data_IF_033802389543
#
_entry.id   IF_033802389543
#
_cell.length_a   1.000
_cell.length_b   1.000
_cell.length_c   1.000
_cell.angle_alpha   90.00
_cell.angle_beta   90.00
_cell.angle_gamma   90.00
#
_symmetry.space_group_name_H-M   'P 1'
#
loop_
_entity.id
_entity.type
_entity.pdbx_description
1 polymer ?
#
# COMPACT_ATOMS: atom_id res chain seq x y z
N UNK A 1 -8.92 19.85 -1.00
CA UNK A 1 -9.92 18.64 0.10
C UNK A 1 -9.78 17.66 -1.56
N UNK A 2 -9.91 16.67 -0.57
CA UNK A 2 -10.21 15.08 -1.19
C UNK A 2 -11.45 14.93 -2.67
N UNK A 3 -12.75 15.81 -1.88
CA UNK A 3 -13.35 16.06 -3.21
C UNK A 3 -13.10 16.83 -4.06
N UNK A 4 -12.09 17.27 -4.14
CA UNK A 4 -11.88 18.73 -5.49
C UNK A 4 -10.64 17.96 -6.30
N UNK A 5 -10.25 16.50 -6.17
CA UNK A 5 -9.35 15.74 -6.99
C UNK A 5 -10.11 15.20 -7.53
N UNK A 6 -9.82 15.45 -9.31
CA UNK A 6 -10.38 15.06 -10.48
C UNK A 6 -10.04 13.81 -11.02
N UNK A 7 -10.72 12.36 -11.04
CA UNK A 7 -10.10 10.99 -11.24
C UNK A 7 -9.51 11.42 -13.34
N UNK A 8 -8.65 11.08 -13.39
CA UNK A 8 -8.66 11.17 -15.29
C UNK A 8 -9.22 9.84 -15.87
N UNK A 9 -9.28 10.24 -17.09
CA UNK A 9 -9.90 9.50 -17.72
C UNK A 9 -9.39 9.06 -19.06
N UNK A 10 -8.58 7.70 -19.36
CA UNK A 10 -7.94 8.04 -20.84
C UNK A 10 -8.38 6.60 -21.68
N UNK A 11 -8.66 6.40 -23.05
CA UNK A 11 -9.43 5.36 -23.40
C UNK A 11 -8.48 4.63 -23.95
N UNK A 12 -7.16 4.54 -24.27
CA UNK A 12 -6.43 3.54 -24.37
C UNK A 12 -5.42 3.82 -24.26
N UNK A 13 -4.47 2.47 -23.44
CA UNK A 13 -3.56 2.69 -22.91
C UNK A 13 -2.83 1.23 -23.38
N UNK A 14 -1.10 1.85 -24.06
CA UNK A 14 -0.49 0.78 -25.18
C UNK A 14 0.67 -0.26 -23.84
N UNK A 15 0.24 -1.31 -24.54
CA UNK A 15 1.24 -2.01 -23.84
C UNK A 15 2.74 -2.00 -23.91
N UNK A 16 3.22 -1.75 -23.07
CA UNK A 16 4.63 -1.67 -22.04
C UNK A 16 5.60 -2.44 -20.95
N UNK A 17 7.08 -2.36 -21.89
CA UNK A 17 7.95 -2.75 -20.47
C UNK A 17 8.89 -1.78 -20.06
N UNK A 18 9.07 -1.29 -18.69
CA UNK A 18 10.16 -0.36 -18.58
C UNK A 18 11.45 -0.99 -17.36
N UNK A 19 12.36 -0.68 -17.53
CA UNK A 19 12.73 -0.88 -16.27
C UNK A 19 13.65 0.33 -16.32
N UNK A 20 14.09 0.34 -14.51
CA UNK A 20 14.07 1.64 -13.83
C UNK A 20 15.74 0.65 -12.39
N UNK A 21 16.35 1.81 -12.96
CA UNK A 21 18.05 0.93 -11.86
C UNK A 21 18.02 2.03 -10.69
N UNK A 22 18.17 1.60 -9.63
CA UNK A 22 18.67 2.60 -8.11
C UNK A 22 17.21 3.60 -8.07
N UNK A 23 17.31 3.91 -7.14
CA UNK A 23 16.05 4.85 -5.78
C UNK A 23 15.31 5.62 -6.60
N UNK A 24 16.26 6.44 -7.22
CA UNK A 24 15.70 7.76 -7.87
C UNK A 24 14.87 7.52 -9.34
N UNK A 25 15.35 5.96 -10.23
CA UNK A 25 14.63 5.55 -11.05
C UNK A 25 13.31 4.74 -10.86
N UNK A 26 13.65 4.17 -9.71
CA UNK A 26 12.70 3.55 -8.85
C UNK A 26 11.14 4.61 -8.61
N UNK A 27 11.99 5.33 -7.85
CA UNK A 27 10.58 6.56 -7.39
C UNK A 27 9.86 6.83 -8.49
N UNK A 28 10.46 7.22 -9.58
CA UNK A 28 9.97 7.17 -11.11
C UNK A 28 8.85 5.94 -11.66
N UNK A 29 9.45 4.41 -11.31
CA UNK A 29 8.57 3.68 -11.80
C UNK A 29 7.12 3.62 -10.94
N UNK A 30 7.28 4.41 -9.73
CA UNK A 30 5.93 3.78 -8.80
C UNK A 30 5.21 4.83 -9.15
N UNK A 31 5.70 6.16 -9.62
CA UNK A 31 4.18 6.85 -10.34
C UNK A 31 3.90 6.92 -11.63
N UNK A 32 5.07 6.02 -12.13
CA UNK A 32 4.37 5.54 -13.73
C UNK A 32 3.23 4.32 -13.41
N UNK A 33 3.47 3.29 -12.35
CA UNK A 33 2.41 2.56 -11.82
C UNK A 33 0.80 3.19 -11.46
N UNK A 34 1.32 4.03 -10.67
CA UNK A 34 0.00 4.77 -9.89
C UNK A 34 -0.55 5.55 -11.42
N UNK A 35 0.15 5.72 -12.36
CA UNK A 35 -0.42 6.93 -13.21
C UNK A 35 -1.26 5.61 -14.15
N UNK A 36 -1.03 4.21 -14.41
CA UNK A 36 -0.70 2.82 -15.49
C UNK A 36 -2.22 2.41 -14.80
N UNK A 37 -2.27 2.54 -13.07
CA UNK A 37 -3.28 1.61 -12.62
C UNK A 37 -4.25 2.83 -12.24
N UNK A 38 -4.21 4.27 -12.56
CA UNK A 38 -5.22 5.34 -12.37
C UNK A 38 -5.90 5.72 -13.76
N UNK A 39 -5.29 5.49 -14.71
CA UNK A 39 -5.98 5.65 -15.94
C UNK A 39 -6.38 4.52 -16.12
N UNK A 40 -6.25 3.48 -16.27
CA UNK A 40 -7.20 2.40 -16.50
C UNK A 40 -8.78 1.96 -16.07
N UNK A 41 -9.35 1.48 -17.01
CA UNK A 41 -10.72 1.34 -16.04
C UNK A 41 -11.22 -0.12 -15.49
N UNK A 42 -10.11 -0.60 -15.44
CA UNK A 42 -9.82 -1.82 -14.43
C UNK A 42 -10.18 -1.37 -12.78
N UNK A 43 -10.72 -1.98 -11.76
CA UNK A 43 -11.07 -1.76 -11.26
C UNK A 43 -11.08 -2.54 -10.00
N UNK A 44 -10.04 -3.73 -10.33
CA UNK A 44 -9.34 -4.82 -9.21
C UNK A 44 -8.50 -4.04 -8.20
N UNK A 45 -8.37 -4.87 -7.15
CA UNK A 45 -7.96 -4.35 -6.03
C UNK A 45 -6.49 -4.26 -6.04
N UNK A 46 -5.94 -3.43 -5.53
CA UNK A 46 -4.44 -2.95 -5.79
C UNK A 46 -3.87 -3.93 -4.90
N UNK A 47 -2.34 -4.60 -4.91
CA UNK A 47 -1.63 -4.82 -4.13
C UNK A 47 0.20 -4.38 -4.20
N UNK A 48 0.08 -3.98 -2.74
CA UNK A 48 1.53 -2.99 -2.71
C UNK A 48 2.31 -4.00 -1.15
N UNK A 49 3.57 -4.01 -1.69
CA UNK A 49 4.52 -4.84 -0.68
C UNK A 49 5.89 -3.98 -0.97
N UNK A 50 6.34 -3.27 0.27
CA UNK A 50 8.03 -2.80 -0.13
C UNK A 50 8.32 -2.95 1.12
N UNK A 51 9.46 -3.29 1.37
CA UNK A 51 10.13 -3.21 2.72
C UNK A 51 11.35 -2.38 2.55
N UNK A 52 11.40 -1.73 1.34
CA UNK A 52 12.61 -0.25 0.84
C UNK A 52 12.31 0.27 2.51
N UNK A 53 13.35 0.96 2.45
CA UNK A 53 13.83 2.49 3.88
C UNK A 53 12.78 3.56 3.75
N UNK A 54 12.14 3.35 4.60
CA UNK A 54 11.44 4.75 4.38
C UNK A 54 11.86 6.46 4.39
N UNK A 55 13.64 6.06 5.00
CA UNK A 55 14.20 7.43 4.78
C UNK A 55 14.73 8.10 3.54
N UNK A 56 14.50 6.60 2.51
CA UNK A 56 14.54 7.02 1.25
C UNK A 56 13.49 8.15 0.32
N UNK A 57 12.24 8.11 0.80
CA UNK A 57 11.11 8.51 0.69
C UNK A 57 10.98 10.03 1.48
N UNK A 58 11.35 9.81 2.80
CA UNK A 58 11.10 11.09 3.71
C UNK A 58 12.00 12.17 2.89
N UNK A 59 13.44 11.76 2.96
CA UNK A 59 14.34 13.07 1.93
C UNK A 59 13.74 13.61 1.02
N UNK A 60 12.55 13.35 0.23
CA UNK A 60 11.95 13.83 -1.49
C UNK A 60 10.89 14.15 -0.79
N UNK A 61 10.65 15.16 -0.54
CA UNK A 61 9.37 15.66 0.18
C UNK A 61 8.14 16.42 -1.25
N UNK A 62 8.81 16.45 -2.05
CA UNK A 62 7.86 16.45 -3.65
C UNK A 62 7.77 15.30 -4.12
N UNK A 63 8.25 13.83 -4.05
CA UNK A 63 7.97 12.43 -4.14
C UNK A 63 6.82 12.80 -3.31
N UNK A 64 7.08 12.48 -2.03
CA UNK A 64 5.82 12.16 -1.40
C UNK A 64 4.69 12.37 -0.97
N UNK A 65 4.51 14.08 -1.47
CA UNK A 65 3.53 14.18 -2.13
C UNK A 65 2.86 14.03 -3.13
N UNK A 66 3.22 13.49 -4.05
CA UNK A 66 2.93 13.33 -5.43
C UNK A 66 2.48 11.73 -5.23
N UNK A 67 2.89 10.89 -4.23
CA UNK A 67 3.22 9.42 -3.76
C UNK A 67 1.44 9.64 -3.01
N UNK A 68 1.41 10.13 -1.94
CA UNK A 68 0.02 10.65 -1.26
C UNK A 68 -1.15 10.92 -2.51
N UNK A 69 -0.65 11.79 -3.12
CA UNK A 69 -1.98 12.21 -3.99
C UNK A 69 -2.13 11.03 -4.80
N UNK A 70 -1.28 10.17 -5.45
CA UNK A 70 -1.87 9.17 -6.44
C UNK A 70 -2.68 8.42 -5.65
N UNK A 71 -1.80 7.70 -4.13
CA UNK A 71 -3.26 7.31 -3.25
C UNK A 71 -4.69 7.80 -3.19
N UNK A 72 -4.62 9.24 -3.32
CA UNK A 72 -5.84 9.80 -3.02
C UNK A 72 -6.93 9.71 -4.12
N UNK A 73 -6.10 10.10 -5.40
CA UNK A 73 -6.57 9.69 -6.60
C UNK A 73 -7.60 7.97 -6.81
N UNK A 74 -6.84 7.13 -6.72
CA UNK A 74 -6.68 5.43 -6.44
C UNK A 74 -8.42 5.44 -5.36
N UNK A 75 -7.93 6.05 -4.27
CA UNK A 75 -9.20 5.97 -3.50
C UNK A 75 -10.52 6.76 -3.98
N UNK A 76 -10.48 7.80 -4.12
CA UNK A 76 -11.45 8.38 -4.86
C UNK A 76 -12.07 7.63 -6.32
N UNK A 77 -11.39 7.32 -6.92
CA UNK A 77 -11.96 6.18 -7.64
C UNK A 77 -12.46 4.62 -7.56
N UNK A 78 -12.57 4.46 -6.31
CA UNK A 78 -13.23 3.33 -5.44
C UNK A 78 -12.66 2.19 -5.50
N UNK A 79 -10.80 2.53 -5.95
CA UNK A 79 -9.85 1.11 -5.65
C UNK A 79 -9.90 0.90 -3.93
N UNK A 80 -9.57 -0.54 -4.00
CA UNK A 80 -9.19 -1.23 -2.45
C UNK A 80 -7.80 -1.15 -2.47
N UNK A 81 -7.00 -1.02 -1.91
CA UNK A 81 -5.79 -1.64 -1.68
C UNK A 81 -5.71 -2.33 -0.44
N UNK A 82 -4.43 -3.84 -0.74
CA UNK A 82 -4.09 -4.53 0.52
C UNK A 82 -2.54 -3.80 0.28
N UNK A 83 -2.06 -3.95 1.72
CA UNK A 83 -0.70 -2.99 2.02
C UNK A 83 -0.08 -3.90 2.50
N UNK A 84 1.30 -4.17 2.49
CA UNK A 84 1.89 -5.17 3.60
C UNK A 84 3.23 -4.30 3.64
N UNK A 85 3.18 -3.59 5.34
CA UNK A 85 4.11 -2.99 6.03
C UNK A 85 5.28 -4.23 6.20
N UNK A 86 6.47 -3.73 6.00
CA UNK A 86 7.29 -3.88 6.91
C UNK A 86 7.58 -2.95 8.61
N UNK A 87 7.49 -4.10 9.32
CA UNK A 87 7.09 -3.31 10.88
C UNK A 87 8.49 -3.56 11.57
N UNK A 88 9.95 -4.29 10.87
CA UNK A 88 10.97 -4.33 11.45
C UNK A 88 11.88 -2.58 10.84
N UNK A 89 12.09 -1.89 12.01
CA UNK A 89 11.77 -0.63 11.65
C UNK A 89 12.24 0.32 12.86
N UNK A 90 12.67 1.39 12.68
CA UNK A 90 13.28 2.16 14.36
C UNK A 90 11.81 2.61 14.51
N UNK A 91 11.56 3.15 15.51
CA UNK A 91 10.52 3.87 16.37
C UNK A 91 9.89 4.93 15.60
N UNK A 92 10.59 5.63 15.42
CA UNK A 92 10.41 7.12 14.93
C UNK A 92 10.17 6.77 13.49
N UNK A 93 10.36 5.94 12.61
CA UNK A 93 10.22 5.72 11.04
C UNK A 93 8.61 5.25 11.33
N UNK A 94 8.64 4.13 12.15
CA UNK A 94 7.50 3.60 12.89
C UNK A 94 6.30 4.70 12.75
N UNK A 95 6.53 5.77 13.78
CA UNK A 95 5.50 6.65 13.95
C UNK A 95 5.39 7.61 12.80
N UNK A 96 6.35 7.54 12.28
CA UNK A 96 5.71 9.10 11.20
C UNK A 96 4.87 8.21 9.60
N UNK A 97 5.68 6.74 9.77
CA UNK A 97 4.34 5.77 8.91
C UNK A 97 3.07 5.91 9.72
N UNK A 98 3.19 5.60 10.54
CA UNK A 98 1.70 6.21 11.09
C UNK A 98 0.57 7.25 11.11
N UNK A 99 0.93 8.07 11.36
CA UNK A 99 0.76 9.43 10.97
C UNK A 99 0.24 9.62 9.62
N UNK A 100 1.24 9.16 8.54
CA UNK A 100 0.82 9.62 7.28
C UNK A 100 -0.43 8.95 7.01
N UNK A 101 -0.18 7.19 7.25
CA UNK A 101 -1.31 6.31 6.87
C UNK A 101 -2.82 6.32 7.85
N UNK A 102 -2.82 6.56 8.86
CA UNK A 102 -4.12 6.34 9.82
C UNK A 102 -5.72 7.25 9.33
N UNK A 103 -5.17 8.74 8.76
CA UNK A 103 -6.27 9.25 7.96
C UNK A 103 -6.69 8.07 6.61
N UNK A 104 -5.82 7.72 6.04
CA UNK A 104 -6.07 6.76 4.75
C UNK A 104 -6.86 5.53 4.98
N UNK A 105 -6.42 5.02 6.00
CA UNK A 105 -6.90 3.90 6.72
C UNK A 105 -8.54 3.85 6.90
N UNK A 106 -8.49 4.91 7.30
CA UNK A 106 -10.12 5.28 8.01
C UNK A 106 -11.37 5.49 6.73
N UNK A 107 -10.99 5.56 5.30
CA UNK A 107 -11.37 5.30 4.80
C UNK A 107 -12.04 4.03 4.41
N UNK A 108 -11.59 3.11 4.98
CA UNK A 108 -11.85 1.14 4.90
C UNK A 108 -11.54 1.17 3.70
N UNK A 109 -10.86 2.07 2.38
CA UNK A 109 -10.68 1.30 1.54
C UNK A 109 -9.02 0.67 1.43
N UNK A 110 -8.23 0.71 2.68
CA UNK A 110 -7.12 0.38 2.75
C UNK A 110 -7.15 -1.35 4.02
N UNK A 111 -6.47 -2.51 3.29
CA UNK A 111 -6.64 -3.39 4.34
C UNK A 111 -4.63 -3.40 4.83
N UNK A 112 -4.14 -2.77 6.34
CA UNK A 112 -3.09 -3.47 5.83
C UNK A 112 -2.62 -4.46 6.93
N UNK A 113 -1.38 -5.09 6.60
CA UNK A 113 -1.26 -6.53 7.02
C UNK A 113 0.37 -6.07 7.27
N UNK A 114 0.80 -7.33 7.89
CA UNK A 114 1.95 -7.71 8.18
C UNK A 114 2.48 -8.84 8.04
N UNK A 115 3.99 -9.30 8.37
CA UNK A 115 4.35 -10.71 8.39
C UNK A 115 4.78 -11.10 9.70
N UNK A 116 4.51 -11.66 10.55
CA UNK A 116 4.76 -11.99 12.28
C UNK A 116 6.48 -12.14 12.50
N UNK A 117 6.92 -12.97 11.27
CA UNK A 117 8.17 -13.27 11.54
C UNK A 117 9.04 -12.09 10.66
N UNK A 118 10.83 -11.81 10.94
CA UNK A 118 11.26 -11.09 10.19
C UNK A 118 11.86 -11.90 9.38
N UNK A 119 12.02 -10.76 8.32
CA UNK A 119 12.32 -10.91 7.12
C UNK A 119 13.44 -11.15 6.88
N UNK A 120 14.13 -11.69 5.60
CA UNK A 120 15.54 -12.14 5.50
C UNK A 120 15.95 -10.45 5.22
N UNK A 121 17.15 -10.24 5.77
CA UNK A 121 17.41 -8.76 6.26
C UNK A 121 18.54 -8.47 4.98
N UNK A 122 18.85 -8.96 4.03
CA UNK A 122 19.98 -9.44 2.95
C UNK A 122 19.05 -8.65 1.36
N UNK A 123 17.84 -8.78 1.51
CA UNK A 123 17.45 -8.40 0.57
C UNK A 123 15.88 -7.34 0.57
N UNK A 124 15.91 -6.14 -0.27
CA UNK A 124 14.61 -5.52 0.17
C UNK A 124 13.88 -5.83 -1.71
N UNK A 125 12.42 -6.41 -1.32
CA UNK A 125 11.81 -6.33 -1.97
C UNK A 125 10.84 -5.27 -2.57
N UNK A 126 10.65 -5.43 -4.13
CA UNK A 126 9.26 -4.67 -4.53
C UNK A 126 8.64 -5.44 -5.24
N UNK A 127 7.07 -5.12 -5.00
CA UNK A 127 6.25 -6.12 -5.37
C UNK A 127 4.72 -4.81 -5.46
N UNK A 128 4.33 -4.56 -6.39
CA UNK A 128 3.15 -3.63 -6.88
C UNK A 128 2.69 -3.97 -8.28
N UNK A 129 1.35 -4.39 -7.76
CA UNK A 129 0.33 -5.23 -8.87
C UNK A 129 -0.83 -4.50 -8.86
N UNK A 130 -1.55 -4.14 -10.10
CA UNK A 130 -2.89 -3.95 -10.10
C UNK A 130 -3.80 -4.48 -11.13
N UNK A 131 -4.80 -4.94 -11.69
CA UNK A 131 -5.38 -5.06 -13.26
C UNK A 131 -4.64 -4.83 -14.45
N UNK A 132 -4.14 -4.03 -14.09
CA UNK A 132 -3.37 -4.14 -15.58
C UNK A 132 -1.85 -3.37 -16.15
N UNK A 133 -1.63 -3.19 -14.59
CA UNK A 133 -0.21 -2.76 -14.73
C UNK A 133 0.49 -3.86 -13.11
N UNK A 134 2.47 -4.20 -13.19
CA UNK A 134 2.84 -4.59 -12.20
C UNK A 134 4.17 -3.72 -12.06
N UNK A 135 4.75 -3.75 -10.99
CA UNK A 135 5.92 -3.05 -10.68
C UNK A 135 6.77 -3.96 -9.80
N UNK A 136 7.70 -4.65 -10.05
CA UNK A 136 9.01 -5.50 -9.29
C UNK A 136 10.47 -5.38 -9.17
N UNK A 137 10.89 -5.72 -8.30
CA UNK A 137 12.30 -5.53 -8.09
C UNK A 137 12.78 -5.95 -7.02
N UNK A 138 14.11 -5.70 -7.19
CA UNK A 138 14.78 -5.86 -5.78
C UNK A 138 16.13 -5.49 -5.52
N UNK A 139 16.63 -5.00 -4.51
CA UNK A 139 17.98 -4.49 -4.18
C UNK A 139 18.71 -5.13 -2.40
N UNK A 140 20.20 -5.39 -3.04
CA UNK A 140 20.34 -5.40 -1.58
C UNK A 140 20.23 -4.77 -0.53
N UNK A 141 19.96 -4.92 0.81
CA UNK A 141 20.10 -4.48 1.93
C UNK A 141 21.04 -3.66 1.98
N UNK A 142 20.98 -1.66 2.15
CA UNK A 142 22.59 -0.98 2.18
C UNK A 142 22.92 -0.49 0.63
N UNK A 143 22.63 -1.18 -0.54
CA UNK A 143 22.59 -0.58 -1.82
C UNK A 143 21.78 -0.52 -2.66
N UNK A 144 20.50 0.38 -1.92
CA UNK A 144 19.61 0.60 -3.05
C UNK A 144 19.68 1.22 -3.87
N UNK A 145 20.75 1.82 -4.68
CA UNK A 145 21.15 2.50 -5.30
C UNK A 145 21.78 1.33 -6.66
N UNK A 146 21.64 0.32 -6.43
CA UNK A 146 22.11 -0.77 -7.13
C UNK A 146 20.76 -1.85 -7.62
N UNK A 147 19.88 -1.34 -7.16
CA UNK A 147 18.44 -2.25 -7.09
C UNK A 147 17.97 -1.96 -8.68
N UNK A 148 17.58 -2.99 -9.36
CA UNK A 148 16.47 -2.93 -10.52
C UNK A 148 14.74 -3.45 -10.56
N UNK A 149 14.20 -2.65 -11.01
CA UNK A 149 12.78 -2.80 -11.32
C UNK A 149 12.26 -2.33 -12.70
N UNK A 150 11.15 -3.55 -12.46
CA UNK A 150 10.31 -3.65 -13.94
C UNK A 150 9.36 -3.44 -13.82
N UNK A 151 8.70 -2.57 -14.93
CA UNK A 151 7.45 -1.55 -14.63
C UNK A 151 6.67 -2.77 -16.21
N UNK A 152 5.67 -3.57 -15.87
CA UNK A 152 4.96 -4.04 -16.91
C UNK A 152 3.57 -4.25 -17.01
N UNK A 153 2.85 -4.10 -18.27
CA UNK A 153 1.63 -4.30 -18.70
C UNK A 153 1.29 -5.69 -19.54
N UNK A 154 2.13 -6.61 -19.32
CA UNK A 154 2.14 -8.00 -20.03
C UNK A 154 1.09 -8.36 -19.44
N UNK A 155 0.01 -9.21 -19.78
CA UNK A 155 -0.55 -10.36 -19.29
C UNK A 155 -0.31 -11.11 -18.25
N UNK A 156 0.36 -11.94 -18.90
CA UNK A 156 1.24 -12.99 -18.12
C UNK A 156 1.82 -12.99 -16.87
N UNK A 157 3.10 -11.68 -17.13
CA UNK A 157 3.60 -10.68 -15.99
C UNK A 157 2.65 -10.46 -14.79
N UNK A 158 1.57 -9.76 -15.14
CA UNK A 158 0.12 -9.27 -13.79
C UNK A 158 -0.18 -10.57 -13.50
N UNK A 159 -0.57 -11.56 -14.02
CA UNK A 159 -1.33 -12.92 -13.81
C UNK A 159 -0.37 -13.23 -12.42
N UNK A 160 0.62 -13.67 -12.69
CA UNK A 160 1.72 -14.16 -12.11
C UNK A 160 2.18 -13.28 -10.78
N UNK A 161 1.84 -12.08 -11.44
CA UNK A 161 2.25 -10.88 -9.44
C UNK A 161 1.12 -10.95 -9.04
N UNK A 162 -0.40 -11.50 -9.38
CA UNK A 162 -1.71 -11.22 -8.85
C UNK A 162 -1.42 -12.44 -7.97
N UNK A 163 -1.28 -13.41 -8.57
CA UNK A 163 -0.73 -15.00 -7.85
C UNK A 163 0.22 -15.20 -6.53
N UNK A 164 1.20 -14.38 -7.01
CA UNK A 164 2.10 -13.87 -5.73
C UNK A 164 1.64 -13.16 -4.80
N UNK A 165 0.94 -11.93 -4.96
CA UNK A 165 0.30 -11.22 -4.35
C UNK A 165 -0.69 -12.04 -3.18
N UNK A 166 -1.91 -12.70 -3.80
CA UNK A 166 -2.64 -13.42 -3.38
C UNK A 166 -2.22 -14.82 -2.29
N UNK A 167 -0.81 -14.96 -2.60
CA UNK A 167 0.17 -15.97 -1.99
C UNK A 167 0.90 -15.75 -0.61
N UNK A 168 0.94 -13.92 -0.85
CA UNK A 168 1.69 -13.26 0.10
C UNK A 168 0.76 -12.98 1.21
N UNK A 169 -0.29 -12.55 0.86
CA UNK A 169 -1.84 -11.82 1.55
C UNK A 169 -2.05 -13.00 2.67
N UNK A 170 -2.09 -14.19 2.27
CA UNK A 170 -2.53 -15.40 3.03
C UNK A 170 -1.47 -15.65 4.04
N UNK A 171 -0.53 -15.13 3.83
CA UNK A 171 0.69 -15.77 4.86
C UNK A 171 0.53 -14.69 6.13
N UNK A 172 0.39 -13.23 5.25
CA UNK A 172 0.29 -12.21 6.20
C UNK A 172 -0.95 -11.95 7.40
N UNK A 173 -0.64 -10.79 8.22
CA UNK A 173 -1.79 -10.71 9.41
C UNK A 173 -1.69 -9.53 8.96
N UNK A 174 -3.44 -9.63 9.26
CA UNK A 174 -3.90 -8.00 9.31
C UNK A 174 -3.35 -7.06 10.46
N UNK A 175 -2.76 -6.23 10.31
CA UNK A 175 -2.29 -4.69 11.34
C UNK A 175 -3.36 -4.07 11.91
N UNK A 176 -4.79 -4.07 11.40
CA UNK A 176 -5.61 -4.03 12.13
C UNK A 176 -7.32 -4.14 11.57
N UNK A 177 -8.15 -4.12 11.96
CA UNK A 177 -9.51 -4.53 11.92
C UNK A 177 -10.26 -3.30 11.76
N UNK A 178 -11.25 -2.83 10.64
CA UNK A 178 -12.16 -1.58 10.53
C UNK A 178 -13.28 -1.87 10.74
N UNK A 179 -14.03 -1.71 11.54
CA UNK A 179 -15.08 -2.34 11.67
C UNK A 179 -16.29 -0.93 10.79
N UNK A 180 -17.02 -1.58 10.15
CA UNK A 180 -18.07 -0.66 9.52
C UNK A 180 -19.52 -0.47 10.40
N UNK A 181 -20.24 0.77 9.70
CA UNK A 181 -21.69 0.64 10.28
C UNK A 181 -22.41 -1.19 10.59
N UNK A 182 -22.20 -1.66 9.27
CA UNK A 182 -22.68 -3.17 9.02
C UNK A 182 -22.20 -4.04 9.86
N UNK A 183 -21.05 -4.03 10.34
CA UNK A 183 -20.55 -4.61 11.39
C UNK A 183 -20.32 -4.70 12.74
N UNK A 184 -21.52 -3.90 13.09
CA UNK A 184 -21.71 -3.18 14.29
C UNK A 184 -21.63 -4.70 15.50
N UNK A 185 -22.46 -5.67 15.13
CA UNK A 185 -22.20 -6.86 15.97
C UNK A 185 -20.78 -7.44 15.89
N UNK A 186 -20.43 -7.43 15.21
CA UNK A 186 -18.61 -8.02 15.24
C UNK A 186 -17.90 -7.11 16.24
N UNK A 187 -17.59 -5.75 16.11
CA UNK A 187 -17.37 -4.59 16.90
C UNK A 187 -17.94 -5.06 18.66
N UNK A 188 -18.81 -5.16 18.86
CA UNK A 188 -19.98 -5.72 20.41
C UNK A 188 -19.00 -7.08 20.40
N UNK A 189 -18.92 -7.52 19.86
CA UNK A 189 -18.50 -9.30 20.38
C UNK A 189 -16.82 -8.82 20.44
N UNK A 190 -16.44 -8.12 19.85
CA UNK A 190 -14.77 -7.70 19.84
C UNK A 190 -14.73 -7.14 20.85
N UNK A 191 -15.45 -5.93 21.40
CA UNK A 191 -15.35 -5.47 22.57
C UNK A 191 -15.77 -5.92 24.08
N UNK A 192 -16.76 -7.25 23.94
CA UNK A 192 -16.70 -8.26 25.10
C UNK A 192 -16.04 -8.97 25.01
N UNK A 193 -15.07 -9.75 24.30
CA UNK A 193 -13.87 -10.35 24.31
C UNK A 193 -12.28 -9.59 24.96
N UNK A 194 -12.34 -8.04 24.33
CA UNK A 194 -11.43 -7.61 24.88
C UNK A 194 -11.19 -7.17 26.08
N UNK A 195 -12.14 -7.12 27.15
CA UNK A 195 -12.40 -6.75 28.37
C UNK A 195 -11.78 -7.89 29.16
N UNK A 196 -12.09 -8.97 28.59
CA UNK A 196 -10.93 -10.38 29.84
C UNK A 196 -10.08 -10.63 29.37
N UNK A 197 -9.08 -9.92 28.51
CA UNK A 197 -7.25 -9.85 28.20
C UNK A 197 -6.80 -8.98 29.23
N UNK A 198 -6.23 -9.10 30.51
CA UNK A 198 -4.59 -8.54 30.97
C UNK A 198 -4.06 -8.17 30.70
N UNK A 199 -3.93 -7.06 29.44
CA UNK A 199 -2.70 -6.59 28.91
C UNK A 199 -2.50 -5.21 28.72
N UNK A 200 -1.73 -4.58 28.75
CA UNK A 200 -1.94 -3.18 28.28
C UNK A 200 -2.32 -2.53 26.82
N UNK A 201 -3.01 -2.18 26.73
CA UNK A 201 -3.56 -2.23 24.94
C UNK A 201 -4.30 -0.80 24.92
N UNK A 202 -3.52 -0.29 23.71
CA UNK A 202 -4.06 1.32 23.49
C UNK A 202 -5.14 1.12 22.73
N UNK A 203 -6.31 1.67 22.81
CA UNK A 203 -7.36 1.59 22.12
C UNK A 203 -7.80 3.30 21.90
N UNK A 204 -7.66 3.07 20.24
CA UNK A 204 -7.96 4.71 19.20
C UNK A 204 -9.39 4.33 18.59
N UNK A 205 -9.98 5.17 19.50
CA UNK A 205 -11.57 4.70 18.82
C UNK A 205 -11.80 6.41 18.44
N UNK A 206 -11.82 6.68 16.91
CA UNK A 206 -12.40 7.80 16.36
C UNK A 206 -14.03 7.68 16.03
N UNK A 207 -14.61 8.68 16.30
CA UNK A 207 -15.87 8.83 15.76
C UNK A 207 -15.91 10.08 14.87
N UNK A 208 -16.31 9.89 13.49
CA UNK A 208 -16.15 10.83 12.50
C UNK A 208 -17.27 11.08 12.40
N UNK A 209 -17.75 12.63 13.11
CA UNK A 209 -19.07 13.09 13.19
C UNK A 209 -19.82 12.85 11.24
N UNK A 210 -20.90 12.27 11.37
CA UNK A 210 -21.33 12.36 10.38
C UNK A 210 -22.79 13.15 10.23
N UNK A 211 -21.83 14.50 9.51
CA UNK A 211 -23.09 15.26 9.28
C UNK A 211 -23.63 14.68 7.99
N UNK A 212 -25.40 14.31 8.44
CA UNK A 212 -26.28 14.65 7.34
C UNK A 212 -26.74 15.91 6.80
#
# INVERSE_FOLDING_TARGET
>A
HFDEIKVPVVPFYRAFSKTYYGIEEMKKGELDFFKATVLSKNNDSIFMCSDMPMEDMAQDIEFGKKWMYAIAIMLKKGLHLNIIHNLDRPFNEMMLGLESWLPIYMTGQISPYFFKRLQDNIYCHFNYVSGTVALFGECINGYHDKGKYTLTTNKTDISYYKTKAECLLRKATPLMEIYKEDSKNAYNAFLASSVRIKANRRRILSSLPIHT
#
